data_IF_939911120186
#
_entry.id   IF_939911120186
#
_cell.length_a   1.000
_cell.length_b   1.000
_cell.length_c   1.000
_cell.angle_alpha   90.00
_cell.angle_beta   90.00
_cell.angle_gamma   90.00
#
_symmetry.space_group_name_H-M   'P 1'
#
loop_
_entity.id
_entity.type
_entity.pdbx_description
1 polymer ?
#
# COMPACT_ATOMS: atom_id res chain seq x y z
N UNK A 1 -13.56 10.22 -9.00
CA UNK A 1 -12.20 9.26 -8.48
C UNK A 1 -12.33 8.56 -7.08
N UNK A 2 -11.89 7.27 -7.30
CA UNK A 2 -12.17 6.98 -5.92
C UNK A 2 -11.14 7.23 -5.28
N UNK A 3 -11.46 7.19 -3.52
CA UNK A 3 -10.65 7.82 -2.93
C UNK A 3 -9.81 6.43 -2.50
N UNK A 4 -10.01 5.21 -2.65
CA UNK A 4 -8.92 4.03 -2.57
C UNK A 4 -7.74 4.45 -3.41
N UNK A 5 -8.51 4.87 -4.72
CA UNK A 5 -7.32 4.50 -6.07
C UNK A 5 -6.49 5.72 -5.72
N UNK A 6 -6.93 7.05 -5.26
CA UNK A 6 -6.00 8.33 -4.72
C UNK A 6 -5.15 7.86 -4.25
N UNK A 7 -5.71 6.90 -2.83
CA UNK A 7 -4.68 6.50 -1.78
C UNK A 7 -3.79 5.23 -2.20
N UNK A 8 -3.71 4.71 -3.29
CA UNK A 8 -2.72 3.71 -3.87
C UNK A 8 -1.91 4.15 -4.86
N UNK A 9 -1.91 5.37 -5.52
CA UNK A 9 -1.49 5.95 -6.06
C UNK A 9 -0.39 6.55 -5.37
N UNK A 10 -0.73 7.30 -4.31
CA UNK A 10 0.36 7.72 -3.75
C UNK A 10 1.12 7.10 -2.77
N UNK A 11 0.46 5.79 -2.60
CA UNK A 11 1.41 4.66 -2.29
C UNK A 11 2.50 3.98 -2.79
N UNK A 12 1.72 3.73 -4.44
CA UNK A 12 2.66 3.80 -5.02
C UNK A 12 4.26 4.58 -5.33
N UNK A 13 3.85 5.86 -5.98
CA UNK A 13 4.59 6.80 -5.70
C UNK A 13 5.76 6.93 -4.39
N UNK A 14 4.93 6.69 -3.57
CA UNK A 14 5.73 6.60 -2.04
C UNK A 14 7.12 5.91 -2.31
N UNK A 15 6.82 4.60 -3.41
CA UNK A 15 8.08 3.09 -2.67
C UNK A 15 8.07 2.76 -1.50
N UNK A 16 9.47 2.25 -1.46
CA UNK A 16 9.71 1.88 -0.56
C UNK A 16 10.52 2.46 0.91
N UNK A 17 10.25 3.85 0.48
CA UNK A 17 10.42 5.12 1.42
C UNK A 17 8.92 4.78 2.45
N UNK A 18 7.75 5.08 1.92
CA UNK A 18 6.53 5.00 2.15
C UNK A 18 5.68 6.13 2.31
N UNK A 19 4.75 6.43 2.89
CA UNK A 19 3.94 7.75 2.77
C UNK A 19 3.21 7.30 4.72
N UNK A 20 3.22 8.48 4.99
CA UNK A 20 2.01 8.39 6.66
C UNK A 20 0.79 8.85 5.74
N UNK A 21 -0.35 8.64 7.07
CA UNK A 21 -1.43 8.69 7.33
C UNK A 21 -1.58 10.08 6.74
N UNK A 22 -1.23 10.86 7.61
CA UNK A 22 -1.06 12.50 7.56
C UNK A 22 -0.71 13.00 6.42
N UNK A 23 0.51 12.42 5.80
CA UNK A 23 1.10 12.91 4.59
C UNK A 23 -0.10 12.47 3.37
N UNK A 24 -1.16 11.69 3.60
CA UNK A 24 -2.42 11.04 2.93
C UNK A 24 -3.54 12.22 3.13
N UNK A 25 -3.32 12.00 4.46
CA UNK A 25 -4.79 13.21 4.40
C UNK A 25 -4.24 15.02 4.40
N UNK A 26 -2.96 14.99 4.17
CA UNK A 26 -3.14 16.86 4.15
C UNK A 26 -2.82 16.86 2.37
N UNK A 27 -2.91 15.81 1.96
CA UNK A 27 -2.91 15.78 0.35
C UNK A 27 -4.06 15.71 -0.41
N UNK A 28 -5.03 14.92 0.11
CA UNK A 28 -5.81 14.65 -0.05
C UNK A 28 -7.33 15.14 0.59
N UNK A 29 -6.76 16.36 1.49
CA UNK A 29 -7.96 16.94 2.14
C UNK A 29 -8.77 15.82 2.86
N UNK A 30 -8.51 14.93 3.59
CA UNK A 30 -9.19 14.47 4.44
C UNK A 30 -9.03 14.55 5.87
N UNK A 31 -9.47 14.05 7.07
CA UNK A 31 -9.06 13.63 8.06
C UNK A 31 -8.39 12.49 7.95
N UNK A 32 -7.41 12.56 8.80
CA UNK A 32 -6.44 11.19 9.14
C UNK A 32 -6.99 9.72 9.69
N UNK A 33 -8.48 10.05 10.59
CA UNK A 33 -9.17 9.06 10.72
C UNK A 33 -9.90 8.11 9.49
N UNK A 34 -9.71 9.13 8.49
CA UNK A 34 -10.96 8.52 7.80
C UNK A 34 -9.83 7.67 6.30
N UNK A 35 -8.17 8.36 6.57
CA UNK A 35 -7.65 7.63 5.95
C UNK A 35 -6.90 6.66 6.21
N UNK A 36 -7.00 6.36 7.93
CA UNK A 36 -6.67 4.74 8.07
C UNK A 36 -7.72 3.91 8.30
N UNK A 37 -9.18 4.30 7.98
CA UNK A 37 -9.97 3.33 7.39
C UNK A 37 -10.11 3.22 5.89
N UNK A 38 -9.71 3.66 5.21
CA UNK A 38 -9.38 3.45 3.76
C UNK A 38 -8.21 2.93 3.68
N UNK A 39 -7.42 2.57 4.59
CA UNK A 39 -5.87 2.12 4.14
C UNK A 39 -6.23 0.69 5.02
N UNK A 40 -7.11 0.78 5.78
CA UNK A 40 -7.47 -0.95 6.23
C UNK A 40 -8.77 -1.33 5.09
N UNK A 41 -9.56 -0.74 4.69
CA UNK A 41 -10.04 -1.51 3.81
C UNK A 41 -8.87 -1.75 2.11
N UNK A 42 -8.07 -0.89 1.82
CA UNK A 42 -7.36 -1.56 0.94
C UNK A 42 -6.21 -2.61 0.77
N UNK A 43 -5.91 -2.52 2.33
CA UNK A 43 -5.45 -3.82 3.08
C UNK A 43 -5.82 -5.14 3.20
N UNK A 44 -7.19 -5.23 3.55
CA UNK A 44 -7.85 -6.09 3.47
C UNK A 44 -8.42 -6.82 1.69
N UNK A 45 -8.63 -5.53 0.88
CA UNK A 45 -8.40 -5.66 -0.40
C UNK A 45 -7.50 -6.58 -1.13
N UNK A 46 -6.43 -6.39 -0.64
CA UNK A 46 -5.42 -6.86 -1.44
C UNK A 46 -5.43 -8.59 -0.42
N UNK A 47 -5.10 -8.58 0.50
CA UNK A 47 -4.98 -9.78 1.04
C UNK A 47 -6.14 -11.17 0.84
N UNK A 48 -7.34 -10.02 0.08
CA UNK A 48 -8.58 -11.46 0.19
C UNK A 48 -8.58 -11.16 -1.74
N UNK A 49 -7.49 -10.58 -2.25
CA UNK A 49 -7.66 -10.90 -4.09
C UNK A 49 -6.76 -11.88 -4.31
N UNK A 50 -6.71 -12.77 -4.34
CA UNK A 50 -5.72 -13.96 -4.85
C UNK A 50 -5.02 -13.55 -6.67
N UNK A 51 -5.22 -12.88 -7.23
CA UNK A 51 -4.87 -12.74 -8.10
C UNK A 51 -4.27 -11.14 -7.92
N UNK A 52 -4.09 -10.58 -6.74
CA UNK A 52 -2.39 -9.70 -6.79
C UNK A 52 -1.72 -10.25 -6.01
N UNK A 53 -0.33 -9.77 -6.43
CA UNK A 53 0.73 -9.97 -5.44
C UNK A 53 1.31 -9.23 -4.53
N UNK A 54 0.42 -7.74 -4.25
CA UNK A 54 0.86 -6.82 -3.73
C UNK A 54 -0.14 -6.59 -2.36
N UNK A 55 0.84 -6.48 -1.28
CA UNK A 55 0.04 -6.38 -0.02
C UNK A 55 0.19 -4.80 0.69
N UNK A 56 -0.18 -4.25 1.29
CA UNK A 56 0.06 -3.25 2.50
C UNK A 56 0.58 -3.74 3.40
N UNK A 57 1.94 -2.47 3.71
CA UNK A 57 2.93 -2.98 5.26
C UNK A 57 3.39 -1.57 6.02
N UNK A 58 2.64 -1.58 7.23
CA UNK A 58 2.83 -0.95 7.86
C UNK A 58 4.42 -0.41 8.38
N UNK A 59 5.17 0.04 8.39
CA UNK A 59 6.64 -0.05 9.79
C UNK A 59 6.75 1.95 9.50
N UNK A 60 6.61 2.40 11.35
CA UNK A 60 7.29 2.86 11.88
C UNK A 60 6.02 4.27 11.27
N UNK A 61 4.82 3.68 11.54
CA UNK A 61 3.56 4.49 11.34
C UNK A 61 3.97 5.39 9.45
N UNK A 62 4.74 4.33 8.78
CA UNK A 62 4.64 4.52 7.63
C UNK A 62 4.05 3.54 6.35
N UNK A 63 3.26 3.84 6.03
CA UNK A 63 2.59 2.91 4.57
C UNK A 63 3.43 2.36 3.95
N UNK A 64 3.58 1.37 3.06
CA UNK A 64 4.16 1.09 1.61
C UNK A 64 3.58 -0.35 1.34
N UNK A 65 3.57 -0.33 -0.03
CA UNK A 65 3.15 -1.05 -1.06
C UNK A 65 4.77 -2.50 -1.20
N UNK A 66 4.05 -4.02 -0.94
CA UNK A 66 5.31 -4.73 -0.69
C UNK A 66 4.82 -5.77 -1.04
N UNK A 67 5.67 -6.98 -2.09
CA UNK A 67 4.93 -7.85 -2.30
C UNK A 67 5.03 -8.83 -1.34
N UNK A 68 3.51 -9.56 -1.82
CA UNK A 68 3.25 -11.14 -1.24
C UNK A 68 4.00 -12.21 -0.44
N UNK A 69 4.65 -12.54 0.52
CA UNK A 69 5.78 -13.52 1.05
C UNK A 69 5.36 -15.02 -0.91
N UNK A 70 4.74 -14.85 -0.76
CA UNK A 70 3.93 -16.21 -1.66
C UNK A 70 4.59 -16.08 -2.35
N UNK A 71 5.36 -14.72 -3.18
CA UNK A 71 6.04 -14.91 -4.50
C UNK A 71 7.37 -14.68 -4.24
N UNK A 72 8.11 -14.85 -3.14
CA UNK A 72 9.49 -14.89 -2.72
C UNK A 72 10.41 -15.47 -3.80
N UNK A 73 9.66 -16.49 -3.96
CA UNK A 73 10.64 -17.61 -4.69
C UNK A 73 10.69 -16.89 -6.62
N UNK A 74 9.93 -16.67 -7.14
CA UNK A 74 9.52 -15.97 -8.73
C UNK A 74 10.53 -14.81 -8.33
N UNK A 75 10.89 -13.73 -7.41
CA UNK A 75 11.41 -12.58 -7.60
C UNK A 75 12.65 -13.04 -7.51
N UNK A 76 13.42 -14.28 -6.27
CA UNK A 76 14.31 -14.54 -6.15
C UNK A 76 14.99 -15.07 -7.74
N UNK A 77 14.39 -15.54 -8.10
CA UNK A 77 15.14 -16.13 -9.81
C UNK A 77 14.93 -15.04 -10.47
N UNK A 78 14.20 -14.41 -10.81
CA UNK A 78 14.43 -13.22 -11.42
C UNK A 78 15.73 -12.23 -10.98
N UNK A 79 15.59 -12.46 -9.97
CA UNK A 79 17.18 -11.34 -9.62
C UNK A 79 18.66 -12.12 -9.41
N UNK A 80 18.31 -13.21 -10.14
CA UNK A 80 19.23 -13.97 -10.47
C UNK A 80 19.86 -14.08 -11.76
N UNK A 81 19.35 -13.64 -13.02
CA UNK A 81 19.57 -13.33 -14.00
C UNK A 81 19.25 -11.89 -14.94
#
# INVERSE_FOLDING_TARGET
MSKLAEIEALLFVAGEEGITARQIADLLSLPPTGVVQSLEKLAQKYQEDTDTSLCLMETASRYKLVTKADYASVLRDYSRT
#
